data_IF_190008226051
#
_entry.id   IF_190008226051
#
_cell.length_a   1.000
_cell.length_b   1.000
_cell.length_c   1.000
_cell.angle_alpha   90.00
_cell.angle_beta   90.00
_cell.angle_gamma   90.00
#
_symmetry.space_group_name_H-M   'P 1'
#
loop_
_entity.id
_entity.type
_entity.pdbx_description
1 polymer ?
#
# COMPACT_ATOMS: atom_id res chain seq x y z
N UNK A 1 57.74 -49.97 15.96
CA UNK A 1 58.04 -48.62 15.27
C UNK A 1 57.36 -47.62 15.40
N UNK A 2 57.80 -46.52 16.25
CA UNK A 2 56.70 -45.79 16.98
C UNK A 2 57.63 -44.28 16.81
N UNK A 3 56.77 -43.43 16.09
CA UNK A 3 57.01 -42.15 15.60
C UNK A 3 56.82 -41.11 16.78
N UNK A 4 57.07 -39.85 16.45
CA UNK A 4 57.58 -38.84 18.02
C UNK A 4 56.68 -37.96 17.24
N UNK A 5 56.11 -37.59 18.87
CA UNK A 5 55.23 -36.29 18.90
C UNK A 5 56.02 -34.97 18.46
N UNK A 6 55.50 -33.84 18.21
CA UNK A 6 56.04 -32.60 17.94
C UNK A 6 55.12 -31.72 18.93
N UNK A 7 56.48 -30.73 19.22
CA UNK A 7 55.98 -30.14 20.51
C UNK A 7 54.98 -28.89 20.27
N UNK A 8 53.84 -28.24 21.22
CA UNK A 8 53.42 -27.26 21.56
C UNK A 8 54.22 -26.06 21.71
N UNK A 9 53.99 -25.03 20.74
CA UNK A 9 54.45 -23.44 21.51
C UNK A 9 52.99 -23.11 22.21
N UNK A 10 54.10 -22.39 23.61
CA UNK A 10 53.18 -21.95 24.67
C UNK A 10 52.64 -20.14 24.34
N UNK A 11 51.59 -20.04 25.11
CA UNK A 11 50.95 -19.16 25.26
C UNK A 11 51.90 -17.97 25.96
N UNK A 12 51.98 -16.79 25.23
CA UNK A 12 52.47 -15.71 25.82
C UNK A 12 51.81 -14.73 25.02
N UNK A 13 51.12 -13.69 25.91
CA UNK A 13 51.14 -12.23 25.41
C UNK A 13 50.78 -11.68 23.81
N UNK A 14 49.81 -10.78 23.81
CA UNK A 14 49.75 -9.87 23.94
C UNK A 14 48.10 -8.72 23.82
N UNK A 15 47.68 -8.63 25.18
CA UNK A 15 46.77 -7.57 25.18
C UNK A 15 46.75 -6.28 24.89
N UNK A 16 46.01 -5.76 23.53
CA UNK A 16 46.22 -4.34 23.02
C UNK A 16 44.46 -3.79 22.96
N UNK A 17 44.18 -3.26 24.40
CA UNK A 17 43.02 -2.62 24.57
C UNK A 17 42.72 -1.71 23.61
N UNK A 18 41.83 -2.25 22.22
CA UNK A 18 41.38 -1.39 21.38
C UNK A 18 40.15 -0.98 22.33
N UNK A 19 39.75 0.23 22.62
CA UNK A 19 38.65 1.43 23.29
C UNK A 19 38.05 1.47 21.30
N UNK A 20 37.33 0.14 21.55
CA UNK A 20 35.71 0.59 20.50
C UNK A 20 34.75 1.52 20.85
N UNK A 21 35.15 2.72 19.98
CA UNK A 21 34.03 3.69 20.24
C UNK A 21 32.50 3.09 19.92
N UNK A 22 31.81 2.91 20.66
CA UNK A 22 30.13 2.70 20.39
C UNK A 22 29.97 4.06 20.08
N UNK A 23 29.88 3.98 18.85
CA UNK A 23 28.84 4.95 17.97
C UNK A 23 27.36 5.13 18.39
N UNK A 24 27.08 5.86 19.25
CA UNK A 24 25.52 5.27 19.57
C UNK A 24 25.16 6.69 18.43
N UNK A 25 24.47 5.74 17.68
CA UNK A 25 23.77 6.80 16.26
C UNK A 25 22.36 7.12 16.88
N UNK A 26 22.20 8.69 17.52
CA UNK A 26 21.07 9.12 17.41
C UNK A 26 20.23 8.89 16.46
N UNK A 27 19.46 8.13 16.36
CA UNK A 27 18.41 8.48 15.25
C UNK A 27 17.64 9.60 15.62
N UNK A 28 18.38 10.78 14.64
CA UNK A 28 17.40 12.10 14.42
C UNK A 28 16.11 11.92 14.10
N UNK A 29 15.30 12.07 14.71
CA UNK A 29 13.61 11.88 14.42
C UNK A 29 12.82 12.92 13.36
N UNK A 30 13.29 12.49 12.25
CA UNK A 30 12.79 13.48 10.70
C UNK A 30 11.53 13.93 11.28
N UNK A 31 11.10 15.03 11.56
CA UNK A 31 10.23 15.84 11.60
C UNK A 31 9.88 15.48 10.40
N UNK A 32 8.16 14.78 10.25
CA UNK A 32 7.88 14.90 9.19
C UNK A 32 7.59 16.10 8.51
N UNK A 33 7.85 16.86 7.36
CA UNK A 33 7.58 18.17 6.70
C UNK A 33 6.08 18.29 6.54
N UNK A 34 5.63 19.22 6.62
CA UNK A 34 3.80 19.71 6.30
C UNK A 34 3.46 19.51 5.10
N UNK A 35 2.20 18.33 4.70
CA UNK A 35 1.99 18.78 3.75
C UNK A 35 1.55 19.79 3.04
N UNK A 36 1.63 20.59 1.51
CA UNK A 36 1.35 21.53 0.51
C UNK A 36 -0.31 21.39 0.22
N UNK A 37 -0.96 21.91 0.36
CA UNK A 37 -2.16 22.51 0.13
C UNK A 37 -2.94 21.55 -1.28
N UNK A 38 -4.10 21.58 -1.30
CA UNK A 38 -4.63 20.79 -2.69
C UNK A 38 -4.11 21.85 -4.02
N UNK A 39 -3.35 20.85 -4.78
CA UNK A 39 -2.65 21.54 -5.99
C UNK A 39 -3.66 21.90 -6.86
N UNK A 40 -3.66 22.93 -7.63
CA UNK A 40 -4.13 23.51 -9.23
C UNK A 40 -3.95 21.84 -10.27
N UNK A 41 -2.64 21.41 -9.65
CA UNK A 41 -2.77 19.98 -10.72
C UNK A 41 -3.01 18.49 -10.14
N UNK A 42 -3.58 18.02 -10.82
CA UNK A 42 -3.98 16.43 -10.38
C UNK A 42 -2.36 15.42 -9.37
N UNK A 43 -2.69 15.35 -8.67
CA UNK A 43 -1.46 14.15 -8.56
C UNK A 43 -2.15 13.10 -7.43
N UNK A 44 -0.90 11.88 -7.15
CA UNK A 44 -1.09 11.39 -5.71
C UNK A 44 0.16 11.10 -5.03
N UNK A 45 -0.19 11.09 -4.12
CA UNK A 45 1.01 10.95 -2.78
C UNK A 45 0.89 9.57 -2.61
N UNK A 46 1.90 9.13 -2.34
CA UNK A 46 2.16 7.70 -1.62
C UNK A 46 2.51 8.34 -0.23
N UNK A 47 1.94 7.61 0.75
CA UNK A 47 2.43 7.77 1.95
C UNK A 47 2.76 6.75 2.51
N UNK A 48 2.06 5.51 2.89
CA UNK A 48 2.23 4.24 3.61
C UNK A 48 1.25 3.32 3.04
N UNK A 49 2.01 2.13 2.86
CA UNK A 49 1.47 0.58 2.00
C UNK A 49 0.51 1.32 1.32
N UNK A 50 -1.04 0.94 1.55
CA UNK A 50 -2.11 0.87 0.68
C UNK A 50 -2.20 2.72 1.12
N UNK A 51 -2.39 3.63 2.03
CA UNK A 51 -2.49 4.54 1.96
C UNK A 51 -1.80 6.02 1.16
N UNK A 52 -2.55 6.40 0.30
CA UNK A 52 -2.24 6.86 -0.88
C UNK A 52 -3.52 8.90 -0.54
N UNK A 53 -2.75 9.36 -0.51
CA UNK A 53 -3.67 10.51 -1.03
C UNK A 53 -3.53 11.08 -2.42
N UNK A 54 -4.66 11.24 -2.80
CA UNK A 54 -5.27 11.93 -4.25
C UNK A 54 -5.62 13.32 -4.18
N UNK A 55 -5.38 13.96 -4.92
CA UNK A 55 -5.44 15.06 -5.58
C UNK A 55 -6.31 15.20 -6.63
N UNK A 56 -8.00 15.09 -7.04
CA UNK A 56 -7.86 14.88 -8.16
C UNK A 56 -9.63 16.00 -8.44
N UNK A 57 -9.94 16.89 -9.75
CA UNK A 57 -10.42 17.67 -10.11
C UNK A 57 -10.33 18.77 -8.98
N UNK A 58 -9.66 19.27 -7.86
CA UNK A 58 -9.50 19.97 -6.83
C UNK A 58 -10.19 19.60 -5.33
N UNK A 59 -10.35 18.40 -5.45
CA UNK A 59 -10.83 17.40 -4.47
C UNK A 59 -9.98 16.45 -3.63
N UNK A 60 -9.14 16.59 -2.22
CA UNK A 60 -8.43 15.44 -1.59
C UNK A 60 -9.01 13.95 -1.29
N UNK A 61 -9.15 13.11 -1.85
CA UNK A 61 -9.18 11.31 -1.25
C UNK A 61 -8.11 11.05 -0.66
N UNK A 62 -8.46 10.51 0.39
CA UNK A 62 -7.55 9.53 1.75
C UNK A 62 -8.40 8.62 0.84
N UNK A 63 -6.99 7.27 0.55
CA UNK A 63 -7.26 6.02 0.31
C UNK A 63 -6.64 5.26 1.60
N UNK A 64 -7.58 4.04 1.84
CA UNK A 64 -7.06 3.26 2.75
C UNK A 64 -5.96 3.79 4.09
N UNK A 65 -6.47 4.66 4.92
CA UNK A 65 -5.67 5.13 6.25
C UNK A 65 -5.57 3.84 6.91
N UNK A 66 -3.95 3.74 7.32
CA UNK A 66 -3.44 3.17 7.80
C UNK A 66 -2.26 4.28 8.72
N UNK A 67 -2.76 4.65 10.48
CA UNK A 67 -1.72 5.62 11.15
C UNK A 67 -1.16 5.25 12.09
N UNK A 68 -1.36 4.11 12.36
CA UNK A 68 -0.13 3.66 13.58
C UNK A 68 0.83 3.88 13.63
N UNK A 69 1.53 3.85 14.83
CA UNK A 69 3.36 3.84 14.89
C UNK A 69 4.13 2.60 14.66
N UNK A 70 4.90 2.50 13.91
CA UNK A 70 5.87 1.41 13.89
C UNK A 70 5.62 0.34 15.14
N UNK A 71 5.53 -1.22 14.60
CA UNK A 71 4.87 -2.01 15.54
C UNK A 71 3.83 -2.37 16.30
N UNK A 72 2.72 -0.94 16.16
CA UNK A 72 1.84 -1.47 16.62
C UNK A 72 1.10 -2.28 16.68
N UNK A 73 1.21 -3.42 15.65
CA UNK A 73 0.19 -4.74 15.44
C UNK A 73 0.89 -5.69 15.15
N UNK A 74 0.75 -6.91 15.29
CA UNK A 74 1.20 -7.97 15.57
C UNK A 74 1.50 -8.00 13.70
N UNK A 75 2.60 -9.20 13.25
CA UNK A 75 2.43 -9.70 12.22
C UNK A 75 1.19 -10.48 11.77
N UNK A 76 0.93 -10.93 10.04
CA UNK A 76 -0.26 -11.75 10.09
C UNK A 76 0.07 -13.01 9.96
N UNK A 77 -0.90 -13.66 11.03
CA UNK A 77 -0.04 -15.16 11.27
C UNK A 77 -0.52 -16.20 9.88
N UNK A 78 0.43 -16.59 9.41
CA UNK A 78 0.65 -17.96 8.22
C UNK A 78 0.67 -16.95 7.29
N UNK A 79 1.11 -15.76 7.36
CA UNK A 79 1.89 -14.93 6.08
C UNK A 79 3.51 -15.12 6.45
N UNK A 80 3.96 -14.23 5.12
CA UNK A 80 5.38 -13.96 4.87
C UNK A 80 6.01 -13.16 6.19
N UNK A 81 6.85 -13.28 6.82
CA UNK A 81 7.88 -12.90 7.56
C UNK A 81 6.69 -12.61 8.81
N UNK A 82 5.96 -13.40 9.29
CA UNK A 82 4.55 -12.97 10.32
C UNK A 82 5.42 -12.47 11.68
N UNK A 83 6.70 -12.74 11.78
CA UNK A 83 7.51 -12.52 13.34
C UNK A 83 7.95 -11.42 13.20
N UNK A 84 7.69 -10.03 12.09
CA UNK A 84 7.72 -8.78 12.28
C UNK A 84 6.37 -7.92 12.75
N UNK A 85 6.14 -7.33 13.40
CA UNK A 85 5.18 -6.36 13.66
C UNK A 85 4.99 -5.29 12.48
N UNK A 86 3.80 -4.97 12.35
CA UNK A 86 3.42 -4.31 11.70
C UNK A 86 2.73 -2.49 12.49
N UNK A 87 2.75 -1.56 11.32
CA UNK A 87 3.44 -1.01 10.26
C UNK A 87 4.85 -1.44 10.32
N UNK A 88 5.59 -1.74 9.06
CA UNK A 88 7.65 -1.72 9.49
C UNK A 88 8.39 -0.35 9.48
N UNK A 89 7.17 0.72 8.92
CA UNK A 89 7.80 2.13 8.69
C UNK A 89 6.95 2.88 9.40
N UNK A 90 7.44 4.15 9.52
CA UNK A 90 6.65 5.32 10.06
C UNK A 90 5.63 6.26 8.95
N UNK A 91 4.88 7.18 9.33
CA UNK A 91 4.17 7.71 8.73
C UNK A 91 5.08 9.05 8.23
N UNK A 92 5.10 9.00 7.00
CA UNK A 92 6.54 10.32 6.30
C UNK A 92 5.90 11.63 6.55
N UNK A 93 4.57 11.46 6.76
CA UNK A 93 3.65 13.34 6.99
C UNK A 93 3.03 12.84 8.29
N UNK A 94 2.51 14.36 8.92
CA UNK A 94 1.29 14.61 10.05
C UNK A 94 0.18 13.93 9.71
N UNK A 95 -0.32 13.18 10.63
CA UNK A 95 -1.76 12.64 10.72
C UNK A 95 -2.83 13.56 10.10
N UNK A 96 -2.30 15.11 10.98
CA UNK A 96 -3.42 16.19 10.93
C UNK A 96 -3.78 17.00 9.14
N UNK A 97 -2.16 16.26 8.41
CA UNK A 97 -2.75 16.94 6.87
C UNK A 97 -3.44 15.78 6.16
N UNK A 98 -3.30 14.60 6.71
CA UNK A 98 -3.88 13.71 6.29
C UNK A 98 -5.79 13.52 6.43
N UNK A 99 -5.75 14.15 7.71
CA UNK A 99 -6.71 14.14 7.99
C UNK A 99 -7.42 15.47 7.61
N UNK A 100 -6.96 16.38 7.32
CA UNK A 100 -7.71 17.76 6.01
C UNK A 100 -8.10 17.17 4.93
N UNK A 101 -8.19 15.89 4.60
CA UNK A 101 -8.83 15.50 3.07
C UNK A 101 -10.30 15.81 2.97
N UNK A 102 -10.72 16.12 2.23
CA UNK A 102 -12.43 16.18 1.98
C UNK A 102 -13.12 14.97 2.18
N UNK A 103 -12.73 13.66 1.81
CA UNK A 103 -13.44 12.16 1.98
C UNK A 103 -12.18 11.43 1.80
N UNK A 104 -12.73 10.28 2.56
CA UNK A 104 -11.80 8.84 2.95
C UNK A 104 -12.73 8.03 1.89
N UNK A 105 -11.79 6.87 1.06
CA UNK A 105 -12.15 6.00 0.49
C UNK A 105 -11.75 4.78 0.96
N UNK A 106 -12.51 3.68 1.64
CA UNK A 106 -11.65 2.33 2.42
C UNK A 106 -11.95 1.47 1.76
N UNK A 107 -11.13 0.68 0.31
CA UNK A 107 -11.74 -0.24 0.10
C UNK A 107 -11.68 -1.66 0.07
N UNK A 108 -11.10 -1.63 1.64
CA UNK A 108 -11.95 -3.22 2.25
C UNK A 108 -11.64 -2.31 3.79
N UNK A 109 -12.07 -3.24 4.81
CA UNK A 109 -11.47 -3.05 6.31
C UNK A 109 -10.72 -4.13 7.13
N UNK A 110 -9.65 -4.23 6.28
CA UNK A 110 -8.10 -4.64 6.48
C UNK A 110 -7.98 -4.14 7.69
N UNK A 111 -6.79 -4.62 9.10
CA UNK A 111 -5.85 -3.54 9.25
C UNK A 111 -5.07 -2.40 8.97
N UNK A 112 -4.60 -3.28 7.72
CA UNK A 112 -3.81 -2.54 7.02
C UNK A 112 -3.97 -1.08 5.90
N UNK A 113 -5.37 -1.60 5.52
CA UNK A 113 -6.18 -0.77 4.92
C UNK A 113 -7.39 0.42 6.41
N UNK A 114 -7.69 0.08 7.30
CA UNK A 114 -8.28 1.09 7.76
C UNK A 114 -8.07 0.62 9.62
N UNK A 115 -7.45 0.84 10.11
CA UNK A 115 -6.54 0.98 11.40
C UNK A 115 -7.27 1.66 12.38
N UNK A 116 -7.02 1.02 13.72
CA UNK A 116 -7.41 1.24 14.70
C UNK A 116 -7.59 3.14 15.49
N UNK A 117 -5.84 3.31 14.61
CA UNK A 117 -5.33 4.75 14.57
C UNK A 117 -6.23 5.70 13.75
N UNK A 118 -6.47 5.15 12.42
CA UNK A 118 -7.29 6.01 11.63
C UNK A 118 -8.82 6.16 12.05
N UNK A 119 -9.25 5.46 12.84
CA UNK A 119 -10.53 5.11 13.30
C UNK A 119 -10.80 6.70 14.79
N UNK A 120 -10.03 6.42 15.64
CA UNK A 120 -9.47 7.42 16.26
C UNK A 120 -9.09 8.80 16.23
N UNK A 121 -8.20 9.02 15.29
CA UNK A 121 -7.68 10.26 14.34
C UNK A 121 -8.20 10.54 13.73
N UNK A 122 -9.08 9.83 12.52
CA UNK A 122 -10.32 11.28 11.54
C UNK A 122 -11.46 11.64 12.15
N UNK A 123 -11.61 12.97 11.79
CA UNK A 123 -12.73 13.27 12.21
C UNK A 123 -14.59 12.41 11.99
N UNK A 124 -14.98 12.23 12.85
CA UNK A 124 -16.17 11.37 12.88
C UNK A 124 -17.13 11.98 11.88
N UNK A 125 -17.09 13.50 11.17
CA UNK A 125 -18.12 14.11 10.37
C UNK A 125 -17.45 13.32 9.00
N UNK A 126 -16.21 13.30 9.14
CA UNK A 126 -15.54 13.21 7.45
C UNK A 126 -16.15 12.07 6.83
N UNK A 127 -16.92 12.56 5.38
CA UNK A 127 -17.32 11.53 4.26
C UNK A 127 -16.60 10.28 4.04
N UNK A 128 -16.76 9.36 4.08
CA UNK A 128 -16.62 7.96 3.73
C UNK A 128 -17.28 7.09 3.16
N UNK A 129 -15.91 7.33 1.81
CA UNK A 129 -17.09 5.99 0.85
C UNK A 129 -16.26 4.42 0.95
N UNK A 130 -17.35 3.47 0.94
CA UNK A 130 -16.90 1.99 1.46
C UNK A 130 -17.71 0.83 0.57
N UNK A 131 -17.06 -0.26 0.25
CA UNK A 131 -17.57 -0.86 -0.58
C UNK A 131 -19.09 -1.70 -0.81
N UNK A 132 -19.97 -1.46 0.53
CA UNK A 132 -20.85 -2.87 0.41
C UNK A 132 -21.69 -2.29 2.12
N UNK A 133 -22.80 -2.69 2.56
CA UNK A 133 -23.04 -2.56 3.51
C UNK A 133 -22.84 -3.26 4.78
N UNK A 134 -22.30 -4.27 5.18
CA UNK A 134 -21.27 -4.75 6.26
C UNK A 134 -20.40 -4.04 6.67
N UNK A 135 -19.28 -3.32 5.65
CA UNK A 135 -18.26 -2.05 5.80
C UNK A 135 -18.83 -0.81 6.24
N UNK A 136 -20.05 -0.30 5.83
CA UNK A 136 -21.02 0.77 6.51
C UNK A 136 -21.25 0.43 7.96
N UNK A 137 -22.09 -0.56 7.89
CA UNK A 137 -22.30 -0.93 9.14
C UNK A 137 -20.99 -1.33 10.34
N UNK A 138 -20.27 -1.34 9.92
CA UNK A 138 -18.93 -1.39 10.93
C UNK A 138 -18.41 -0.34 11.15
N UNK A 139 -18.22 0.67 9.83
CA UNK A 139 -17.69 1.89 10.45
C UNK A 139 -18.51 2.88 10.47
N UNK A 140 -19.54 3.19 10.69
CA UNK A 140 -20.89 3.14 11.40
C UNK A 140 -20.72 3.38 12.81
N UNK A 141 -20.54 1.83 13.45
CA UNK A 141 -20.19 1.41 14.67
C UNK A 141 -19.46 1.89 15.65
N UNK A 142 -18.26 2.50 14.62
CA UNK A 142 -16.77 2.77 15.07
C UNK A 142 -17.50 4.96 15.48
N UNK A 143 -18.48 5.08 15.23
CA UNK A 143 -19.43 6.56 15.69
C UNK A 143 -19.14 7.28 14.06
N UNK A 144 -18.56 6.82 13.01
CA UNK A 144 -19.06 7.55 11.73
C UNK A 144 -20.01 8.09 11.42
N UNK A 145 -20.14 9.45 11.28
CA UNK A 145 -21.71 9.66 11.01
C UNK A 145 -22.04 9.63 9.11
N UNK A 146 -21.10 9.94 8.60
CA UNK A 146 -21.33 10.02 6.98
C UNK A 146 -20.56 9.07 6.33
N UNK A 147 -21.34 8.06 6.20
CA UNK A 147 -20.91 7.01 5.52
C UNK A 147 -21.95 6.55 4.57
N UNK A 148 -21.23 6.06 2.87
CA UNK A 148 -21.54 5.94 2.10
C UNK A 148 -21.29 4.92 1.17
N UNK A 149 -22.36 3.68 1.21
CA UNK A 149 -21.78 2.98 -0.06
C UNK A 149 -21.52 3.38 -1.56
N UNK A 150 -20.42 2.68 -2.12
CA UNK A 150 -20.00 3.33 -3.26
C UNK A 150 -20.48 2.56 -4.20
N UNK A 151 -21.71 3.07 -5.36
CA UNK A 151 -21.94 2.40 -6.71
C UNK A 151 -21.59 2.76 -7.71
N UNK A 152 -21.59 2.01 -8.62
CA UNK A 152 -21.35 2.62 -10.56
C UNK A 152 -21.51 3.67 -10.61
N UNK A 153 -21.78 4.60 -10.05
CA UNK A 153 -22.03 6.16 -10.59
C UNK A 153 -22.07 7.25 -9.19
N UNK A 154 -21.81 6.85 -8.44
CA UNK A 154 -21.32 7.71 -7.46
C UNK A 154 -20.44 9.02 -7.66
N UNK A 155 -21.25 9.88 -7.10
CA UNK A 155 -20.53 11.39 -7.36
C UNK A 155 -20.35 12.39 -6.42
N UNK A 156 -19.07 12.96 -6.35
CA UNK A 156 -18.52 13.91 -4.87
C UNK A 156 -17.85 14.73 -5.17
N UNK A 157 -18.35 15.86 -5.15
CA UNK A 157 -17.84 17.50 -5.54
C UNK A 157 -17.35 17.52 -7.10
N UNK A 158 -18.38 17.35 -7.78
CA UNK A 158 -17.73 17.03 -9.50
C UNK A 158 -16.97 15.72 -9.90
N UNK A 159 -16.40 15.17 -8.80
CA UNK A 159 -15.91 14.03 -9.27
C UNK A 159 -16.68 12.47 -9.19
N UNK A 160 -16.62 12.28 -11.15
CA UNK A 160 -17.46 10.98 -10.70
C UNK A 160 -16.11 9.41 -10.26
N UNK A 161 -16.78 8.71 -9.21
CA UNK A 161 -16.30 7.52 -8.64
C UNK A 161 -17.25 6.52 -8.82
N UNK A 162 -16.44 5.20 -9.78
CA UNK A 162 -17.22 3.90 -9.72
C UNK A 162 -16.39 2.86 -9.45
N UNK A 163 -17.01 1.83 -8.56
CA UNK A 163 -16.71 1.08 -7.76
C UNK A 163 -16.42 -0.42 -8.98
N UNK A 164 -15.14 -1.05 -8.68
CA UNK A 164 -14.73 -2.01 -9.41
C UNK A 164 -14.75 -3.44 -8.35
N UNK A 165 -15.00 -4.58 -9.20
CA UNK A 165 -14.15 -5.71 -8.54
C UNK A 165 -12.78 -5.85 -7.98
N UNK A 166 -12.51 -6.80 -7.51
CA UNK A 166 -11.49 -7.57 -7.33
C UNK A 166 -11.44 -8.44 -6.83
N UNK A 167 -10.40 -9.50 -6.71
CA UNK A 167 -10.04 -10.66 -5.75
C UNK A 167 -8.67 -10.57 -4.84
N UNK A 168 -9.16 -10.68 -3.92
CA UNK A 168 -7.61 -10.56 -2.81
C UNK A 168 -7.29 -11.71 -2.51
N UNK A 169 -6.83 -12.32 -4.36
CA UNK A 169 -6.30 -14.16 -3.72
C UNK A 169 -7.19 -14.79 -5.10
N UNK A 170 -6.37 -15.89 -5.45
CA UNK A 170 -6.72 -16.97 -6.26
C UNK A 170 -8.40 -17.27 -6.27
N UNK A 171 -9.01 -17.82 -7.13
CA UNK A 171 -10.86 -18.18 -6.11
C UNK A 171 -10.33 -18.99 -5.43
N UNK A 172 -9.82 -20.21 -5.83
CA UNK A 172 -9.61 -21.16 -4.86
C UNK A 172 -9.21 -20.74 -3.59
N UNK A 173 -7.42 -19.92 -3.25
CA UNK A 173 -7.33 -19.32 -1.85
C UNK A 173 -8.75 -18.52 -1.30
N UNK A 174 -9.44 -17.96 -1.96
CA UNK A 174 -10.56 -16.79 -1.32
C UNK A 174 -11.75 -17.48 -0.48
N UNK A 175 -11.88 -19.32 -1.44
CA UNK A 175 -12.64 -20.22 -0.67
C UNK A 175 -12.13 -20.41 -0.18
N UNK A 176 -10.96 -20.38 0.59
CA UNK A 176 -10.93 -21.53 1.73
C UNK A 176 -10.55 -20.34 3.18
N UNK A 177 -9.73 -18.74 2.11
CA UNK A 177 -9.64 -18.12 3.37
C UNK A 177 -10.97 -16.94 2.71
N UNK A 178 -11.98 -17.05 3.24
CA UNK A 178 -13.32 -16.11 2.99
C UNK A 178 -12.92 -14.58 3.93
N UNK A 179 -12.57 -14.48 4.67
CA UNK A 179 -11.87 -12.85 5.31
C UNK A 179 -10.89 -11.75 4.29
N UNK A 180 -10.41 -12.65 3.10
CA UNK A 180 -10.04 -12.14 1.85
C UNK A 180 -10.30 -11.34 1.11
N UNK A 181 -11.87 -11.46 1.02
CA UNK A 181 -13.40 -10.68 0.03
C UNK A 181 -13.95 -10.37 0.74
N UNK A 182 -15.31 -9.28 0.46
CA UNK A 182 -14.97 -8.84 -0.78
C UNK A 182 -13.97 -7.61 -0.49
N UNK A 183 -13.45 -7.27 -2.06
CA UNK A 183 -12.47 -6.06 -1.85
C UNK A 183 -13.43 -5.63 -3.12
N UNK A 184 -12.91 -3.59 -3.16
CA UNK A 184 -13.16 -3.12 -3.96
C UNK A 184 -11.75 -2.34 -4.68
N UNK A 185 -11.89 -1.90 -6.21
CA UNK A 185 -11.14 -0.64 -6.26
C UNK A 185 -12.34 0.49 -6.53
N UNK A 186 -11.26 1.60 -7.48
CA UNK A 186 -12.11 2.58 -7.79
C UNK A 186 -11.60 3.89 -9.04
N UNK A 187 -12.69 3.78 -9.68
CA UNK A 187 -12.17 4.65 -10.68
C UNK A 187 -12.38 6.20 -10.83
N UNK A 188 -11.46 6.86 -10.47
CA UNK A 188 -11.91 8.59 -10.70
C UNK A 188 -11.64 9.03 -11.93
N UNK A 189 -13.26 9.80 -12.58
CA UNK A 189 -13.38 10.59 -13.90
C UNK A 189 -13.42 11.65 -13.55
N UNK A 190 -13.26 12.55 -14.44
CA UNK A 190 -14.04 14.10 -14.87
C UNK A 190 -13.33 14.67 -16.01
N UNK A 191 -14.50 15.24 -16.37
CA UNK A 191 -14.69 15.48 -18.32
C UNK A 191 -13.37 16.35 -18.69
N UNK A 192 -12.51 16.77 -17.79
CA UNK A 192 -10.93 17.49 -17.97
C UNK A 192 -9.98 17.36 -17.38
N UNK A 193 -10.00 15.72 -16.88
CA UNK A 193 -8.90 15.58 -16.11
C UNK A 193 -8.70 13.83 -16.96
N UNK A 194 -7.38 13.33 -16.62
CA UNK A 194 -7.19 11.72 -16.79
C UNK A 194 -7.91 10.97 -16.24
N UNK A 195 -8.45 9.70 -16.04
CA UNK A 195 -9.02 8.83 -15.64
C UNK A 195 -8.26 7.93 -14.59
N UNK A 196 -8.12 7.99 -13.87
CA UNK A 196 -7.45 7.21 -12.44
C UNK A 196 -8.02 6.14 -11.96
N UNK A 197 -7.73 5.46 -12.16
CA UNK A 197 -7.81 3.31 -11.92
C UNK A 197 -7.27 3.38 -10.43
N UNK A 198 -7.37 3.23 -9.06
CA UNK A 198 -6.58 2.56 -7.93
C UNK A 198 -7.87 1.21 -7.99
N UNK A 199 -6.63 0.03 -7.96
CA UNK A 199 -7.48 -1.41 -8.09
C UNK A 199 -7.53 -1.85 -6.79
N UNK A 200 -6.80 -1.43 -5.81
CA UNK A 200 -7.08 -1.90 -4.43
C UNK A 200 -6.13 -3.40 -4.32
N UNK A 201 -6.47 -4.31 -2.92
CA UNK A 201 -5.81 -5.83 -3.10
C UNK A 201 -6.99 -6.59 -3.85
N UNK A 202 -5.97 -6.98 -4.92
CA UNK A 202 -6.19 -7.80 -5.91
C UNK A 202 -5.02 -8.54 -6.24
N UNK A 203 -5.21 -9.86 -7.35
CA UNK A 203 -4.45 -10.15 -7.94
C UNK A 203 -4.79 -9.87 -9.25
N UNK A 204 -4.37 -10.22 -10.60
CA UNK A 204 -4.32 -10.05 -11.88
C UNK A 204 -5.70 -11.05 -11.67
N UNK A 205 -6.78 -10.40 -12.43
CA UNK A 205 -7.87 -10.95 -12.67
C UNK A 205 -8.96 -10.79 -13.37
N UNK A 206 -10.20 -11.45 -13.64
CA UNK A 206 -11.41 -10.87 -14.65
C UNK A 206 -11.41 -9.63 -14.61
N UNK A 207 -11.85 -9.22 -13.12
CA UNK A 207 -12.46 -7.59 -12.81
C UNK A 207 -11.38 -7.03 -13.26
N UNK A 208 -10.51 -7.08 -12.73
CA UNK A 208 -9.89 -6.18 -12.91
C UNK A 208 -9.25 -5.70 -14.76
N UNK A 209 -9.23 -6.73 -15.21
CA UNK A 209 -9.42 -6.66 -17.00
C UNK A 209 -10.31 -6.02 -17.26
N UNK A 210 -11.71 -6.40 -17.12
CA UNK A 210 -13.04 -6.27 -17.06
C UNK A 210 -13.34 -4.31 -16.73
N UNK A 211 -12.49 -4.01 -16.38
CA UNK A 211 -11.90 -2.62 -15.36
C UNK A 211 -11.67 -1.70 -16.53
N UNK A 212 -10.34 -1.75 -16.39
CA UNK A 212 -9.35 -1.47 -17.70
C UNK A 212 -10.17 -1.20 -18.89
N UNK A 213 -10.56 -2.26 -19.63
CA UNK A 213 -11.21 -2.44 -20.84
C UNK A 213 -12.34 -1.25 -20.85
N UNK A 214 -13.15 -1.68 -19.62
CA UNK A 214 -14.76 -0.36 -19.43
C UNK A 214 -14.18 1.05 -19.42
N UNK A 215 -13.01 1.06 -18.30
CA UNK A 215 -13.12 2.21 -17.88
C UNK A 215 -12.09 3.71 -18.73
N UNK A 216 -10.88 2.58 -19.28
CA UNK A 216 -10.20 2.49 -20.20
C UNK A 216 -9.02 3.65 -19.58
N UNK A 217 -8.33 3.27 -18.49
CA UNK A 217 -7.85 4.27 -17.24
C UNK A 217 -6.44 4.73 -18.05
N UNK A 218 -6.36 6.55 -17.76
CA UNK A 218 -4.85 6.91 -18.08
C UNK A 218 -3.87 6.61 -17.33
N UNK A 219 -4.00 6.69 -15.89
CA UNK A 219 -3.38 6.30 -14.50
C UNK A 219 -4.34 5.00 -13.73
N UNK A 220 -2.81 4.10 -13.32
CA UNK A 220 -3.32 2.91 -13.08
C UNK A 220 -2.98 2.68 -11.43
N UNK A 221 -3.17 2.85 -10.53
CA UNK A 221 -2.19 2.52 -9.34
C UNK A 221 -2.72 1.05 -8.48
N UNK A 222 -1.62 0.42 -8.47
CA UNK A 222 -1.55 -1.23 -8.17
C UNK A 222 -0.75 -1.43 -6.83
N UNK A 223 -1.94 -2.01 -6.39
CA UNK A 223 -0.92 -2.71 -4.82
C UNK A 223 -0.17 -3.73 -5.59
N UNK A 224 1.26 -3.59 -5.34
CA UNK A 224 1.96 -4.29 -5.92
C UNK A 224 3.16 -4.82 -4.97
N UNK A 225 2.67 -5.31 -3.60
CA UNK A 225 3.73 -5.71 -2.34
C UNK A 225 3.98 -7.33 -2.51
N UNK A 226 3.34 -7.77 -3.51
CA UNK A 226 3.29 -8.93 -3.74
C UNK A 226 3.02 -9.74 -2.47
N UNK A 227 2.10 -9.53 -1.44
CA UNK A 227 1.72 -10.43 -0.19
C UNK A 227 1.35 -12.10 -0.23
N UNK A 228 2.36 -12.27 0.62
CA UNK A 228 2.13 -13.78 0.52
C UNK A 228 1.40 -14.69 2.09
N UNK A 229 0.52 -15.63 1.70
CA UNK A 229 0.39 -16.51 2.84
C UNK A 229 0.99 -17.79 2.42
N UNK A 230 1.64 -18.08 3.41
CA UNK A 230 2.17 -19.69 3.33
C UNK A 230 1.28 -20.91 2.96
N UNK A 231 2.04 -21.46 1.66
CA UNK A 231 1.74 -22.57 1.38
C UNK A 231 0.22 -22.44 0.63
N UNK A 232 -0.23 -21.18 0.62
CA UNK A 232 -1.43 -20.94 -0.10
C UNK A 232 -0.99 -19.85 -1.47
N UNK A 233 -0.30 -19.03 -1.49
CA UNK A 233 0.36 -18.39 -2.58
C UNK A 233 -0.04 -16.98 -2.67
N UNK A 234 -0.05 -16.44 -3.74
CA UNK A 234 -0.13 -14.52 -3.40
C UNK A 234 -1.24 -14.00 -3.14
N UNK A 235 -1.76 -13.11 -2.24
CA UNK A 235 -3.00 -12.65 -2.30
C UNK A 235 -3.03 -10.95 -2.65
N UNK A 236 -1.77 -10.66 -3.41
CA UNK A 236 -1.79 -9.37 -4.06
C UNK A 236 -1.41 -9.51 -5.80
N UNK A 237 -0.68 -8.04 -6.11
CA UNK A 237 -0.48 -8.47 -7.70
C UNK A 237 1.49 -8.66 -7.24
N UNK A 238 1.85 -9.39 -7.69
CA UNK A 238 3.83 -9.70 -8.46
C UNK A 238 3.95 -9.31 -9.30
N UNK A 239 5.35 -9.26 -9.73
CA UNK A 239 5.62 -8.84 -10.74
C UNK A 239 4.88 -9.18 -12.25
N UNK A 240 4.70 -10.51 -12.44
CA UNK A 240 3.80 -10.79 -13.70
C UNK A 240 2.35 -9.93 -13.41
N UNK A 241 1.52 -9.87 -12.57
CA UNK A 241 0.21 -9.37 -12.41
C UNK A 241 0.52 -7.80 -12.77
N UNK A 242 1.54 -7.17 -12.57
CA UNK A 242 1.53 -5.94 -12.76
C UNK A 242 1.98 -5.68 -14.70
N UNK A 243 3.22 -6.80 -14.80
CA UNK A 243 3.34 -6.96 -16.24
C UNK A 243 1.63 -7.38 -17.25
N UNK A 244 0.96 -7.79 -16.36
CA UNK A 244 -0.30 -8.12 -17.11
C UNK A 244 -1.18 -7.11 -17.06
N UNK A 245 -1.55 -6.03 -15.87
CA UNK A 245 -1.73 -4.64 -15.87
C UNK A 245 -1.18 -3.81 -17.12
N UNK A 246 0.26 -3.80 -17.41
CA UNK A 246 0.96 -2.92 -18.80
C UNK A 246 0.28 -3.57 -20.04
N UNK A 247 0.01 -4.54 -20.18
CA UNK A 247 -0.07 -5.79 -21.20
C UNK A 247 -1.63 -5.24 -21.50
N UNK A 248 -2.67 -4.93 -20.86
CA UNK A 248 -4.31 -4.53 -20.99
C UNK A 248 -3.94 -3.07 -20.79
N UNK A 249 -3.24 -2.42 -20.32
CA UNK A 249 -3.46 -0.91 -20.75
C UNK A 249 -2.26 -0.01 -21.42
N UNK A 250 -1.24 -0.40 -21.96
CA UNK A 250 0.07 -0.25 -22.47
C UNK A 250 0.51 1.34 -22.72
N UNK A 251 -0.23 2.15 -23.22
CA UNK A 251 -0.26 3.54 -22.75
C UNK A 251 -0.58 4.44 -21.83
N UNK A 252 -0.61 3.66 -20.32
CA UNK A 252 -1.61 4.26 -19.22
C UNK A 252 -0.16 4.13 -18.31
N UNK A 253 -0.41 5.57 -17.33
CA UNK A 253 0.72 5.18 -16.59
C UNK A 253 0.84 4.50 -15.16
N UNK A 254 1.25 3.45 -15.29
CA UNK A 254 1.55 2.63 -13.50
C UNK A 254 2.30 3.30 -12.91
N UNK A 255 1.22 3.01 -11.47
CA UNK A 255 1.93 3.70 -10.11
C UNK A 255 1.95 2.32 -8.76
N UNK A 256 2.74 1.71 -8.58
CA UNK A 256 3.08 0.86 -8.05
C UNK A 256 3.11 1.27 -6.60
N UNK A 257 1.91 0.82 -5.55
CA UNK A 257 1.85 1.04 -3.85
C UNK A 257 2.48 -0.23 -3.16
N UNK A 258 1.74 -0.39 -1.60
CA UNK A 258 1.40 -1.26 -0.93
C UNK A 258 2.66 -1.98 -0.84
N UNK A 259 3.55 -1.64 -0.80
CA UNK A 259 5.30 -1.94 -0.71
C UNK A 259 6.37 -1.76 0.59
N UNK A 260 6.65 -2.50 1.16
CA UNK A 260 8.14 -2.70 2.15
C UNK A 260 7.61 -2.03 3.43
N UNK A 261 6.17 -1.95 3.67
CA UNK A 261 5.38 -1.06 4.78
C UNK A 261 4.84 -2.37 5.84
N UNK A 262 4.56 -3.51 5.53
CA UNK A 262 4.04 -4.45 5.86
C UNK A 262 4.85 -5.71 5.78
N UNK A 263 4.50 -6.48 7.14
CA UNK A 263 5.26 -7.92 7.03
C UNK A 263 5.05 -8.86 5.68
N UNK A 264 3.95 -9.32 5.32
CA UNK A 264 3.97 -10.28 4.06
C UNK A 264 4.29 -9.77 2.56
N UNK A 265 3.95 -8.84 2.84
CA UNK A 265 4.36 -7.65 1.31
C UNK A 265 6.48 -8.34 0.96
N UNK A 266 6.14 -8.88 -0.05
CA UNK A 266 8.12 -9.78 0.00
C UNK A 266 8.29 -9.32 -1.22
N UNK A 267 7.61 -8.20 -2.20
CA UNK A 267 8.63 -7.15 -3.40
C UNK A 267 8.84 -6.19 -2.78
N UNK A 268 9.76 -6.11 -2.76
CA UNK A 268 11.01 -4.83 -2.96
C UNK A 268 10.80 -3.38 -4.00
N UNK A 269 10.61 -2.22 -4.05
CA UNK A 269 10.48 -1.68 -4.69
C UNK A 269 11.68 -1.23 -6.00
N UNK A 270 13.09 -1.91 -5.64
CA UNK A 270 14.11 -2.07 -6.31
C UNK A 270 13.53 -3.57 -7.09
N UNK A 271 13.44 -4.64 -6.78
CA UNK A 271 12.95 -5.52 -7.74
C UNK A 271 12.26 -5.29 -8.47
N UNK A 272 10.90 -5.01 -8.14
CA UNK A 272 10.07 -4.30 -9.54
C UNK A 272 10.50 -3.72 -10.43
N UNK A 273 11.35 -2.51 -10.02
CA UNK A 273 11.93 -1.95 -10.95
C UNK A 273 12.77 -2.59 -12.06
N UNK A 274 13.63 -3.13 -11.07
CA UNK A 274 14.59 -3.78 -12.47
C UNK A 274 13.45 -5.56 -13.00
N UNK A 275 12.80 -5.59 -12.56
CA UNK A 275 11.43 -6.06 -13.43
C UNK A 275 11.33 -5.86 -14.55
N UNK A 276 10.04 -4.63 -14.24
CA UNK A 276 10.28 -3.61 -15.31
C UNK A 276 10.90 -2.99 -16.08
N UNK A 277 12.01 -2.80 -16.28
CA UNK A 277 13.06 -2.90 -16.53
C UNK A 277 14.19 -3.81 -17.46
N UNK A 278 13.80 -4.78 -17.28
CA UNK A 278 13.98 -6.56 -18.06
C UNK A 278 12.83 -6.49 -18.71
N UNK A 279 11.54 -6.26 -18.93
CA UNK A 279 10.70 -6.85 -19.50
C UNK A 279 10.18 -5.14 -20.38
N UNK A 280 10.55 -4.50 -20.24
CA UNK A 280 11.20 -3.19 -21.24
C UNK A 280 9.91 -2.08 -21.09
N UNK A 281 9.14 -1.81 -19.55
CA UNK A 281 7.60 -1.26 -19.26
C UNK A 281 8.51 0.00 -18.49
N UNK A 282 9.49 -0.41 -17.82
CA UNK A 282 9.74 1.22 -16.78
C UNK A 282 9.20 2.27 -17.34
N UNK A 283 9.89 2.90 -18.20
CA UNK A 283 9.23 4.04 -18.45
C UNK A 283 7.97 4.52 -18.76
N UNK A 284 6.78 3.67 -18.11
CA UNK A 284 5.58 2.92 -17.44
C UNK A 284 4.66 3.28 -16.27
N UNK A 285 5.96 2.45 -15.26
CA UNK A 285 6.25 2.54 -13.93
C UNK A 285 6.59 3.29 -13.77
N UNK A 286 5.77 3.98 -12.56
CA UNK A 286 6.69 5.01 -11.01
C UNK A 286 6.05 3.96 -10.06
N UNK A 287 7.23 3.91 -9.21
CA UNK A 287 7.30 3.49 -8.01
C UNK A 287 7.38 4.71 -6.74
N UNK A 288 6.98 5.16 -6.39
CA UNK A 288 7.23 6.31 -5.62
C UNK A 288 7.53 5.91 -4.20
N UNK A 289 8.31 6.53 -3.38
CA UNK A 289 8.49 6.80 -2.02
C UNK A 289 8.13 6.82 -1.29
N UNK A 290 7.42 6.50 0.18
CA UNK A 290 7.19 6.90 1.27
C UNK A 290 7.18 8.67 1.10
N UNK A 291 6.03 9.12 1.09
CA UNK A 291 6.05 10.60 1.35
C UNK A 291 6.23 11.24 -0.04
N UNK A 292 6.35 10.67 -1.31
CA UNK A 292 6.66 11.10 -2.75
C UNK A 292 5.53 11.83 -3.46
N UNK A 293 5.24 12.75 -4.00
CA UNK A 293 4.13 13.23 -4.46
C UNK A 293 4.49 12.99 -6.22
N UNK A 294 3.69 12.21 -6.73
CA UNK A 294 3.73 12.01 -8.23
C UNK A 294 2.72 12.80 -9.04
N UNK A 295 2.69 13.88 -10.07
CA UNK A 295 1.84 14.55 -10.58
C UNK A 295 1.14 13.51 -11.70
N UNK A 296 0.04 13.31 -11.90
CA UNK A 296 -0.62 12.65 -13.26
C UNK A 296 -1.42 13.55 -14.27
#
# INVERSE_FOLDING_TARGET
MSLPASPNPSRRQLLTAGAGAVAVGVAASLKAAPMPGVGKKDSIVQIRNATILVDYAGVRFLIDPMFADPGAYPGFPGSAMSHLRNPLVPLPVPIADLAAADAVIVTHTHIDHWDEAAQKKLPKAMPIFVQNATDAATIRGQGFTDVRIMAADTSFRGVQLSRTGGHHGSEALVRVVPILDPVMGVVFHHASRKSVYVIGDSVWDSDVAQAITTYKPEVIVINAGYAQLIDLGPILMGPQGVLSVHRAAPAAQLLATHMEAINHCVLSRADLAAFAKKEGFAQRLLIPADGERVSI
#
